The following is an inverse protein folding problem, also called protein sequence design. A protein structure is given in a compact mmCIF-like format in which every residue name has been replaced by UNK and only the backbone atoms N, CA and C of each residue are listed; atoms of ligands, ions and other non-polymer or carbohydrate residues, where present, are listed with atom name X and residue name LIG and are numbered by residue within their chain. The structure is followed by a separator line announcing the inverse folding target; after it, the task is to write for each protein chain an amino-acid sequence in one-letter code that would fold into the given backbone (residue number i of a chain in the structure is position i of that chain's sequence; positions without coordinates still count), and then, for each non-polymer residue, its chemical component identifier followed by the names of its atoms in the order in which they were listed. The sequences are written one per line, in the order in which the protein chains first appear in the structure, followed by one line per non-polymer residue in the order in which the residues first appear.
data_IF_339492968548
#
_entry.id   IF_339492968548
#
_cell.length_a   1.000
_cell.length_b   1.000
_cell.length_c   1.000
_cell.angle_alpha   90.00
_cell.angle_beta   90.00
_cell.angle_gamma   90.00
#
_symmetry.space_group_name_H-M   'P 1'
#
loop_
_entity.id
_entity.type
_entity.pdbx_description
1 polymer ?
#
# COMPACT_ATOMS: atom_id res chain seq x y z
N UNK A 1 29.30 -14.11 5.19
CA UNK A 1 28.36 -13.16 5.73
C UNK A 1 26.71 -13.72 5.58
N UNK A 2 26.02 -14.31 6.48
CA UNK A 2 24.42 -14.75 6.54
C UNK A 2 23.88 -13.24 6.57
N UNK A 3 22.97 -13.20 4.94
CA UNK A 3 22.13 -12.07 5.02
C UNK A 3 20.92 -12.26 5.94
N UNK A 4 20.72 -11.66 7.43
CA UNK A 4 20.06 -12.03 8.10
C UNK A 4 18.62 -11.02 7.77
N UNK A 5 17.59 -12.23 7.31
CA UNK A 5 16.17 -11.43 6.57
C UNK A 5 15.26 -11.64 7.36
N UNK A 6 14.67 -9.90 8.36
CA UNK A 6 14.07 -10.16 9.16
C UNK A 6 12.39 -10.26 8.46
N UNK A 7 11.97 -11.81 8.95
CA UNK A 7 10.44 -11.82 8.34
C UNK A 7 9.59 -11.65 9.44
N UNK A 8 9.79 -11.27 10.10
CA UNK A 8 8.82 -11.20 11.46
C UNK A 8 8.52 -9.49 11.39
N UNK A 9 8.95 -9.25 11.54
CA UNK A 9 8.97 -7.80 11.23
C UNK A 9 8.34 -7.01 9.97
N UNK A 10 8.24 -7.45 8.88
CA UNK A 10 7.72 -7.18 7.52
C UNK A 10 6.36 -8.10 7.48
N UNK A 11 6.23 -9.08 8.48
CA UNK A 11 4.83 -9.58 8.33
C UNK A 11 4.18 -8.47 9.48
N UNK A 12 4.45 -8.61 10.83
CA UNK A 12 4.15 -7.62 11.57
C UNK A 12 3.28 -6.03 11.20
N UNK A 13 4.75 -5.51 10.44
CA UNK A 13 4.46 -4.03 10.11
C UNK A 13 3.36 -4.00 8.96
N UNK A 14 3.47 -5.57 7.73
CA UNK A 14 2.63 -5.15 6.62
C UNK A 14 1.13 -5.50 7.13
N UNK A 15 0.73 -6.48 8.25
CA UNK A 15 -0.58 -6.73 8.64
C UNK A 15 -1.18 -5.35 9.54
N UNK A 16 -0.30 -4.95 10.19
CA UNK A 16 -0.67 -3.29 10.94
C UNK A 16 -1.15 -2.40 9.56
N UNK A 17 -0.17 -2.35 8.43
CA UNK A 17 -0.16 -1.47 7.35
C UNK A 17 -1.66 -1.50 6.88
N UNK A 18 -1.61 -2.43 6.19
CA UNK A 18 -3.06 -3.16 5.97
C UNK A 18 -4.24 -3.07 6.53
N UNK A 19 -4.31 -3.32 8.16
CA UNK A 19 -5.43 -2.80 8.55
C UNK A 19 -5.72 -1.56 8.46
N UNK A 20 -4.76 -0.75 9.22
CA UNK A 20 -5.04 0.91 8.98
C UNK A 20 -5.47 1.05 7.50
N UNK A 21 -4.91 0.76 6.43
CA UNK A 21 -5.35 1.22 5.11
C UNK A 21 -6.71 0.73 4.84
N UNK A 22 -6.85 -0.70 5.97
CA UNK A 22 -8.87 -0.90 5.43
C UNK A 22 -9.11 -0.31 6.12
N UNK A 23 -9.06 0.39 7.50
CA UNK A 23 -9.87 1.02 8.25
C UNK A 23 -10.27 2.51 7.87
N UNK A 24 -9.41 2.97 7.26
CA UNK A 24 -9.36 4.42 6.30
C UNK A 24 -10.05 4.00 5.17
N UNK A 25 -10.30 3.24 4.68
CA UNK A 25 -10.90 2.91 3.32
C UNK A 25 -12.38 2.93 3.76
N UNK A 26 -12.82 2.09 4.97
CA UNK A 26 -14.10 1.76 5.72
C UNK A 26 -14.69 3.46 6.39
N UNK A 27 -13.56 4.09 6.75
CA UNK A 27 -14.11 5.26 7.41
C UNK A 27 -14.06 6.60 6.20
N UNK A 28 -13.69 6.21 5.43
CA UNK A 28 -14.05 7.04 3.62
C UNK A 28 -15.37 6.63 3.41
N UNK A 29 -15.80 5.63 3.34
CA UNK A 29 -17.15 5.41 2.74
C UNK A 29 -18.21 5.48 3.88
N UNK A 30 -17.71 5.24 4.92
CA UNK A 30 -19.00 6.05 6.26
C UNK A 30 -18.81 7.28 6.18
N UNK A 31 -17.74 8.05 5.90
CA UNK A 31 -17.88 9.15 5.63
C UNK A 31 -18.66 9.98 4.58
N UNK A 32 -18.84 9.48 3.01
CA UNK A 32 -19.07 9.38 2.13
C UNK A 32 -20.99 9.19 2.42
N UNK A 33 -21.45 8.34 2.89
CA UNK A 33 -22.65 7.87 3.38
C UNK A 33 -23.27 8.68 4.34
N UNK A 34 -22.77 9.27 5.32
CA UNK A 34 -23.37 10.52 5.75
C UNK A 34 -23.16 12.04 5.33
N UNK A 35 -22.19 11.55 4.18
CA UNK A 35 -22.18 12.95 3.60
C UNK A 35 -23.76 13.30 2.57
N UNK A 36 -24.07 11.80 2.17
CA UNK A 36 -25.23 11.83 1.60
C UNK A 36 -26.69 12.33 2.46
N UNK A 37 -26.47 11.72 3.44
CA UNK A 37 -27.29 12.43 4.62
C UNK A 37 -27.97 13.31 5.44
N UNK A 38 -26.63 14.67 4.52
CA UNK A 38 -26.84 15.35 5.19
C UNK A 38 -26.19 15.43 6.80
N UNK A 39 -25.38 14.93 7.04
CA UNK A 39 -24.88 14.85 7.69
C UNK A 39 -23.58 16.29 8.40
N UNK A 40 -22.61 16.23 9.32
CA UNK A 40 -21.85 17.02 9.43
C UNK A 40 -20.52 16.71 8.89
N UNK A 41 -19.75 18.03 8.40
CA UNK A 41 -18.12 17.34 7.94
C UNK A 41 -17.35 17.02 8.67
N UNK A 42 -17.48 16.99 10.07
CA UNK A 42 -16.51 16.50 11.07
C UNK A 42 -15.95 14.85 11.09
N UNK A 43 -16.52 13.96 10.18
CA UNK A 43 -16.21 13.05 9.77
C UNK A 43 -15.26 12.65 8.94
N UNK A 44 -14.86 13.65 7.81
CA UNK A 44 -13.50 14.17 6.84
C UNK A 44 -12.65 14.06 7.33
N UNK A 45 -12.57 15.55 8.69
CA UNK A 45 -11.37 15.03 9.62
C UNK A 45 -10.83 13.94 10.14
N UNK A 46 -11.92 12.46 10.81
CA UNK A 46 -11.01 11.43 11.16
C UNK A 46 -10.66 10.77 10.22
N UNK A 47 -10.84 10.55 8.69
CA UNK A 47 -10.18 10.37 7.76
C UNK A 47 -8.99 10.70 7.79
N UNK A 48 -8.73 12.02 7.96
CA UNK A 48 -7.59 12.93 7.46
C UNK A 48 -6.94 12.15 9.18
N UNK A 49 -7.01 12.22 10.48
CA UNK A 49 -6.30 11.65 11.55
C UNK A 49 -5.55 10.37 11.06
N UNK A 50 -6.41 9.12 10.62
CA UNK A 50 -6.33 8.10 10.70
C UNK A 50 -5.46 7.75 9.44
N UNK A 51 -4.92 8.48 8.33
CA UNK A 51 -4.15 8.69 7.40
C UNK A 51 -2.93 8.90 7.83
N UNK A 52 -2.68 9.17 8.98
CA UNK A 52 -1.11 9.45 9.18
C UNK A 52 -0.91 8.04 10.33
N UNK A 53 -1.13 7.55 11.14
CA UNK A 53 -0.67 6.09 11.54
C UNK A 53 -0.79 5.09 10.68
N UNK A 54 -1.80 5.31 9.32
CA UNK A 54 -1.89 4.51 8.24
C UNK A 54 -0.15 4.52 7.54
N UNK A 55 0.44 5.97 7.56
CA UNK A 55 1.45 6.67 6.29
C UNK A 55 2.94 5.72 6.85
N UNK A 56 2.19 6.21 8.52
CA UNK A 56 3.79 5.65 9.49
C UNK A 56 3.93 4.46 9.49
N UNK A 57 2.71 3.29 9.51
CA UNK A 57 2.70 1.96 9.30
C UNK A 57 3.31 1.61 8.15
N UNK A 58 2.66 2.06 7.04
CA UNK A 58 3.35 1.83 5.48
C UNK A 58 4.66 2.20 5.46
N UNK A 59 5.72 3.56 5.81
CA UNK A 59 6.63 3.76 6.03
C UNK A 59 7.29 2.58 6.25
N UNK A 60 7.04 2.09 8.17
CA UNK A 60 7.73 1.42 8.52
C UNK A 60 7.52 0.21 7.78
N UNK A 61 6.82 -0.30 6.83
CA UNK A 61 6.58 -1.71 6.70
C UNK A 61 7.65 -2.13 5.02
N UNK A 62 7.52 -0.81 4.40
CA UNK A 62 8.15 -0.28 3.39
C UNK A 62 9.90 -0.56 3.49
N UNK A 63 10.64 0.25 4.55
CA UNK A 63 11.77 0.27 5.52
C UNK A 63 12.33 -1.47 5.05
N UNK A 64 11.53 -1.86 5.99
CA UNK A 64 11.64 -2.95 6.44
C UNK A 64 11.89 -4.13 5.26
N UNK A 65 10.58 -3.97 4.24
CA UNK A 65 10.40 -5.14 3.29
C UNK A 65 11.51 -4.49 1.75
N UNK A 66 12.38 -3.39 2.23
CA UNK A 66 13.50 -2.81 1.47
C UNK A 66 14.80 -3.37 1.82
N UNK A 67 15.30 -3.06 2.76
CA UNK A 67 15.97 -4.24 3.76
C UNK A 67 16.21 -5.35 3.58
N UNK A 68 15.10 -5.81 3.42
CA UNK A 68 14.88 -7.39 2.85
C UNK A 68 15.50 -7.70 1.10
N UNK A 69 14.20 -6.78 0.80
CA UNK A 69 14.62 -7.06 -0.77
C UNK A 69 16.31 -6.40 -1.10
N UNK A 70 16.87 -5.52 -0.38
CA UNK A 70 18.48 -5.82 -0.84
C UNK A 70 18.97 -6.65 -0.29
N UNK A 71 19.14 -7.35 0.85
CA UNK A 71 19.36 -8.37 1.09
C UNK A 71 19.29 -9.74 0.10
N UNK A 72 17.94 -10.09 -0.51
CA UNK A 72 18.16 -10.61 -1.64
C UNK A 72 19.08 -10.71 -2.77
N UNK A 73 18.60 -8.93 -3.09
CA UNK A 73 19.02 -9.00 -4.54
C UNK A 73 20.20 -8.55 -4.37
N UNK A 74 21.30 -8.39 -3.28
CA UNK A 74 22.56 -7.15 -3.30
C UNK A 74 22.43 -6.55 -3.92
N UNK A 75 21.74 -5.87 -4.18
CA UNK A 75 21.68 -4.31 -5.35
C UNK A 75 21.03 -3.61 -3.73
N UNK A 76 20.92 -2.12 -4.47
CA UNK A 76 20.05 -0.80 -4.07
C UNK A 76 19.05 -0.58 -4.44
N UNK A 77 17.87 -1.00 -3.36
CA UNK A 77 16.09 -0.80 -3.82
C UNK A 77 15.93 0.09 -3.08
N UNK A 78 15.45 1.17 -4.08
CA UNK A 78 14.72 2.46 -3.50
C UNK A 78 12.89 2.97 -3.39
N UNK A 79 12.70 2.14 -4.53
CA UNK A 79 11.28 1.93 -5.31
C UNK A 79 10.85 0.97 -4.48
N UNK A 80 9.19 0.67 -4.53
CA UNK A 80 8.43 -0.33 -4.72
C UNK A 80 8.98 -1.76 -5.32
N UNK A 81 8.72 -0.66 -7.11
CA UNK A 81 9.19 -1.71 -8.35
C UNK A 81 10.72 -2.16 -7.71
N UNK A 82 11.37 -1.60 -7.36
CA UNK A 82 12.44 -2.44 -6.68
C UNK A 82 12.49 -3.63 -5.56
N UNK A 83 11.55 -3.09 -4.98
CA UNK A 83 11.17 -4.32 -3.59
C UNK A 83 10.18 -5.36 -4.34
N UNK A 84 9.69 -5.64 -5.39
CA UNK A 84 8.69 -5.97 -5.90
C UNK A 84 10.01 -6.89 -6.68
N UNK A 85 10.77 -7.03 -7.52
CA UNK A 85 11.59 -7.57 -8.50
C UNK A 85 12.47 -8.00 -7.80
N UNK A 86 12.89 -7.31 -6.45
CA UNK A 86 13.77 -8.33 -5.94
C UNK A 86 13.32 -9.31 -5.12
N UNK A 87 11.94 -9.28 -4.82
CA UNK A 87 11.08 -10.12 -3.68
C UNK A 87 10.38 -11.12 -4.51
N UNK A 88 10.86 -11.55 -6.13
CA UNK A 88 10.08 -12.53 -6.63
C UNK A 88 10.80 -13.15 -6.89
N UNK A 89 11.12 -14.67 -6.29
CA UNK A 89 11.12 -16.14 -6.08
C UNK A 89 11.24 -16.52 -8.11
N UNK A 90 10.21 -16.33 -8.96
CA UNK A 90 10.67 -16.76 -10.01
C UNK A 90 11.80 -16.18 -10.74
N UNK A 91 12.35 -14.65 -10.46
CA UNK A 91 13.15 -14.13 -11.51
C UNK A 91 14.25 -13.90 -10.22
N UNK A 92 14.91 -14.92 -9.55
CA UNK A 92 16.06 -15.30 -9.45
C UNK A 92 16.93 -15.22 -9.96
N UNK A 93 17.02 -16.00 -10.89
CA UNK A 93 17.80 -16.51 -12.09
C UNK A 93 17.96 -15.43 -13.05
N UNK A 94 17.44 -14.10 -12.98
CA UNK A 94 17.49 -13.38 -14.25
C UNK A 94 17.98 -11.98 -13.38
N UNK A 95 19.00 -11.65 -13.93
CA UNK A 95 19.56 -10.10 -13.65
C UNK A 95 19.37 -9.05 -13.42
N UNK A 96 19.19 -8.93 -12.00
CA UNK A 96 17.49 -7.70 -11.33
C UNK A 96 17.55 -6.61 -12.09
N UNK A 97 18.32 -6.31 -12.94
CA UNK A 97 17.23 -5.03 -14.20
C UNK A 97 16.80 -5.55 -15.14
N UNK A 98 17.00 -6.81 -15.70
CA UNK A 98 15.82 -7.62 -16.58
C UNK A 98 14.82 -8.18 -15.69
N UNK A 99 14.38 -7.83 -14.71
CA UNK A 99 13.52 -8.49 -13.80
C UNK A 99 12.22 -7.41 -14.11
N UNK A 100 10.84 -8.30 -14.23
CA UNK A 100 9.87 -7.44 -14.80
C UNK A 100 9.33 -7.00 -13.62
N UNK A 101 8.60 -5.79 -13.16
CA UNK A 101 8.15 -5.05 -12.76
C UNK A 101 6.44 -5.50 -12.28
N UNK A 102 5.89 -5.87 -11.42
CA UNK A 102 4.47 -5.84 -11.10
C UNK A 102 3.76 -4.86 -12.00
N UNK A 103 2.32 -5.30 -12.54
CA UNK A 103 1.84 -4.52 -13.74
C UNK A 103 0.49 -3.41 -12.43
N UNK A 104 0.91 -3.93 -11.75
CA UNK A 104 -0.36 -3.21 -10.68
C UNK A 104 0.50 -2.38 -9.57
N UNK A 105 1.71 -1.75 -9.88
CA UNK A 105 2.45 -0.98 -9.38
C UNK A 105 2.00 0.43 -9.74
N UNK A 106 1.84 0.66 -10.98
CA UNK A 106 1.43 1.94 -11.56
C UNK A 106 -0.31 2.19 -11.74
N UNK A 107 -1.19 1.12 -11.65
CA UNK A 107 -2.47 1.29 -10.95
C UNK A 107 -2.70 1.66 -9.81
N UNK A 108 -1.59 0.99 -8.85
CA UNK A 108 -1.86 1.87 -7.30
C UNK A 108 -1.65 2.98 -7.26
N UNK A 109 -0.61 3.77 -7.64
CA UNK A 109 0.00 4.82 -7.75
C UNK A 109 -0.77 5.90 -8.34
N UNK A 110 -1.25 5.20 -9.47
CA UNK A 110 -2.65 6.09 -10.24
C UNK A 110 -4.23 6.22 -9.48
N UNK A 111 -4.44 4.86 -8.88
CA UNK A 111 -4.97 5.37 -8.15
C UNK A 111 -5.05 5.63 -6.40
N UNK A 112 -4.18 5.94 -6.03
CA UNK A 112 -3.49 6.83 -5.05
C UNK A 112 -3.63 8.28 -5.32
N UNK A 113 -3.01 8.83 -6.49
CA UNK A 113 -3.02 10.31 -7.07
C UNK A 113 -4.43 10.96 -7.27
N UNK A 114 -4.99 9.96 -7.43
CA UNK A 114 -6.73 10.17 -8.25
C UNK A 114 -7.20 10.47 -6.51
N UNK A 115 -7.05 9.67 -5.63
CA UNK A 115 -7.75 9.72 -4.39
C UNK A 115 -7.30 11.32 -3.65
N UNK A 116 -6.48 11.75 -3.79
CA UNK A 116 -5.78 13.12 -3.18
C UNK A 116 -5.82 13.75 -3.78
N UNK A 117 -6.24 13.77 -5.54
CA UNK A 117 -6.85 15.09 -6.29
C UNK A 117 -8.46 15.04 -5.75
N UNK A 118 -8.80 13.84 -5.73
CA UNK A 118 -10.85 14.24 -5.62
C UNK A 118 -10.60 14.79 -3.86
N UNK A 119 -9.69 14.33 -2.78
CA UNK A 119 -10.00 14.92 -1.75
C UNK A 119 -9.69 16.77 -1.40
N UNK A 120 -8.68 16.67 -2.13
CA UNK A 120 -8.14 18.25 -2.63
C UNK A 120 -9.80 19.09 -2.90
N UNK A 121 -9.85 18.11 -4.25
CA UNK A 121 -11.14 19.00 -5.06
C UNK A 121 -12.49 18.92 -3.93
N UNK A 122 -12.37 17.93 -3.28
CA UNK A 122 -13.97 17.72 -2.08
C UNK A 122 -13.58 18.95 -1.03
N UNK A 123 -12.64 19.11 -0.65
CA UNK A 123 -12.48 20.31 0.30
C UNK A 123 -12.33 21.78 -0.21
N UNK A 124 -12.09 22.21 -1.98
CA UNK A 124 -12.01 23.44 -2.35
C UNK A 124 -14.13 23.11 -2.78
N UNK A 125 -13.99 22.33 -2.67
CA UNK A 125 -15.74 22.00 -3.18
C UNK A 125 -17.04 22.47 -2.14
N UNK A 126 -16.18 22.29 -0.85
CA UNK A 126 -17.36 21.97 0.55
C UNK A 126 -18.58 22.73 0.01
N UNK A 127 -18.79 24.05 -0.06
CA UNK A 127 -19.92 24.87 -0.54
C UNK A 127 -20.84 25.12 -1.61
N UNK A 128 -20.70 23.57 -2.55
CA UNK A 128 -21.43 23.81 -3.51
C UNK A 128 -21.63 21.93 -3.82
N UNK A 129 -23.14 22.59 -4.36
CA UNK A 129 -23.98 20.62 -4.87
C UNK A 129 -22.36 19.77 -5.42
N UNK A 130 -21.77 20.25 -6.48
CA UNK A 130 -20.89 19.16 -6.84
C UNK A 130 -19.74 18.53 -5.33
N UNK A 131 -20.21 18.87 -4.24
CA UNK A 131 -19.35 18.52 -3.10
C UNK A 131 -19.53 16.65 -3.07
N UNK A 132 -20.89 16.19 -2.92
CA UNK A 132 -21.25 15.33 -2.74
C UNK A 132 -20.19 13.92 -3.84
N UNK A 133 -20.50 14.57 -5.09
CA UNK A 133 -20.05 13.66 -6.60
C UNK A 133 -18.47 13.59 -6.08
N UNK A 134 -18.16 14.78 -5.29
CA UNK A 134 -16.30 14.76 -5.40
C UNK A 134 -15.97 13.85 -3.95
N UNK A 135 -16.89 13.87 -3.29
CA UNK A 135 -16.90 12.99 -2.16
C UNK A 135 -17.28 11.39 -2.45
N UNK A 136 -17.87 11.37 -2.88
CA UNK A 136 -18.41 9.55 -3.88
C UNK A 136 -17.05 9.52 -4.82
N UNK A 137 -16.31 10.08 -5.53
CA UNK A 137 -15.25 10.01 -5.90
C UNK A 137 -14.22 9.54 -5.42
N UNK A 138 -14.04 10.27 -4.39
CA UNK A 138 -13.34 10.56 -2.95
C UNK A 138 -12.89 8.84 -2.81
N UNK A 139 -14.12 8.75 -2.25
CA UNK A 139 -14.24 6.76 -1.78
C UNK A 139 -14.05 5.75 -2.39
N UNK A 140 -14.43 6.44 -3.87
CA UNK A 140 -14.09 5.06 -4.92
C UNK A 140 -12.70 4.69 -5.18
N UNK A 141 -12.18 5.78 -5.35
CA UNK A 141 -10.64 5.85 -5.38
C UNK A 141 -9.92 5.37 -4.46
N UNK A 142 -10.49 5.99 -3.00
CA UNK A 142 -9.71 5.20 -1.82
C UNK A 142 -9.65 3.97 -1.69
N UNK A 143 -11.23 3.15 -1.65
CA UNK A 143 -11.24 1.79 -2.21
C UNK A 143 -10.33 1.28 -2.85
N UNK A 144 -10.18 1.55 -4.12
CA UNK A 144 -9.19 1.03 -5.18
C UNK A 144 -7.92 0.69 -4.58
N UNK A 145 -7.13 2.30 -4.33
CA UNK A 145 -5.87 2.53 -3.34
C UNK A 145 -5.59 1.49 -2.36
N UNK A 146 -6.61 1.51 -1.52
CA UNK A 146 -6.59 0.91 -0.38
C UNK A 146 -6.09 -0.73 -0.99
N UNK A 147 -7.60 -0.77 -1.79
CA UNK A 147 -7.52 -2.73 -2.13
C UNK A 147 -6.20 -3.19 -2.82
N UNK A 148 -5.63 -2.43 -3.41
CA UNK A 148 -4.10 -2.35 -4.51
C UNK A 148 -2.88 -2.18 -3.58
N UNK A 149 -2.95 -1.32 -2.30
CA UNK A 149 -2.08 -1.05 -1.64
C UNK A 149 -1.97 -2.76 -0.19
N UNK A 150 -2.80 -3.50 0.00
CA UNK A 150 -2.95 -4.03 0.38
C UNK A 150 -2.89 -5.51 -0.09
N UNK A 151 -3.14 -5.09 -1.76
CA UNK A 151 -2.72 -6.94 -2.35
C UNK A 151 -1.18 -6.36 -2.56
N UNK A 152 -0.61 -4.96 -3.18
CA UNK A 152 1.04 -5.37 -2.93
C UNK A 152 1.53 -5.75 -2.08
N UNK A 153 1.03 -5.14 -0.45
CA UNK A 153 1.91 -5.83 0.52
C UNK A 153 1.92 -6.86 1.20
N UNK A 154 0.69 -7.62 1.02
CA UNK A 154 0.27 -8.94 1.24
C UNK A 154 1.45 -9.88 -0.14
N UNK A 155 1.17 -9.75 -1.10
CA UNK A 155 1.94 -10.18 -2.16
C UNK A 155 3.09 -9.94 -2.04
N UNK A 156 4.39 -8.91 -1.47
CA UNK A 156 5.34 -8.73 -1.56
C UNK A 156 5.75 -9.82 -0.24
N UNK A 157 5.10 -9.68 1.07
CA UNK A 157 5.65 -10.21 2.42
C UNK A 157 5.59 -11.51 2.02
N UNK A 158 4.47 -12.17 1.27
CA UNK A 158 4.69 -13.59 1.12
C UNK A 158 5.43 -14.68 0.01
N UNK A 159 5.78 -13.36 -0.97
CA UNK A 159 7.29 -13.75 -1.74
C UNK A 159 8.42 -13.71 -0.82
N UNK A 160 8.61 -13.10 -0.53
CA UNK A 160 9.98 -12.89 0.98
C UNK A 160 9.80 -13.87 1.59
N UNK A 161 8.48 -14.43 2.13
CA UNK A 161 8.92 -15.74 3.14
C UNK A 161 9.18 -16.63 2.57
N UNK A 162 9.51 -16.73 1.17
CA UNK A 162 9.26 -18.19 -0.01
C UNK A 162 11.23 -18.47 -0.09
N UNK A 163 11.53 -17.17 0.68
CA UNK A 163 13.21 -17.09 0.27
C UNK A 163 13.66 -17.47 2.50
N UNK A 164 12.53 -17.32 2.65
CA UNK A 164 13.42 -18.19 4.43
C UNK A 164 12.92 -19.39 4.50
N UNK A 165 12.35 -20.09 4.03
CA UNK A 165 12.05 -21.62 3.90
C UNK A 165 13.06 -22.17 3.27
N UNK A 166 14.15 -23.10 3.65
CA UNK A 166 14.82 -24.13 3.26
C UNK A 166 14.51 -24.66 2.23
N UNK A 167 14.60 -24.72 0.95
CA UNK A 167 14.43 -25.93 0.07
C UNK A 167 14.78 -27.23 -0.02
N UNK A 168 14.28 -28.22 0.11
CA UNK A 168 14.66 -29.42 0.76
C UNK A 168 15.81 -29.62 -0.41
N UNK A 169 16.93 -30.06 -0.58
CA UNK A 169 18.12 -30.11 -1.76
C UNK A 169 17.40 -31.54 -2.20
N UNK A 170 16.91 -31.39 -3.64
CA UNK A 170 16.88 -32.53 -3.97
C UNK A 170 18.06 -32.90 -4.67
N UNK A 171 18.53 -34.21 -3.66
CA UNK A 171 19.35 -35.32 -4.30
C UNK A 171 19.06 -35.82 -5.82
#
# INVERSE_FOLDING_TARGET
MDTYIDLRDVRLTGLVSQGLIALVAAESVWGTVNDWTGGSSTWSFLAQVLYLPAAVAFVLWFRNATHNAEAIALHGVRVISDVWRASDPAQRDVPFKQRAVSPLIRPWQYAFLAMVLTDLLETVLLDTGAYVVFSTLSTVCAVAAAGLACFVIWRISAMQQRFAVPRPQRR
#
